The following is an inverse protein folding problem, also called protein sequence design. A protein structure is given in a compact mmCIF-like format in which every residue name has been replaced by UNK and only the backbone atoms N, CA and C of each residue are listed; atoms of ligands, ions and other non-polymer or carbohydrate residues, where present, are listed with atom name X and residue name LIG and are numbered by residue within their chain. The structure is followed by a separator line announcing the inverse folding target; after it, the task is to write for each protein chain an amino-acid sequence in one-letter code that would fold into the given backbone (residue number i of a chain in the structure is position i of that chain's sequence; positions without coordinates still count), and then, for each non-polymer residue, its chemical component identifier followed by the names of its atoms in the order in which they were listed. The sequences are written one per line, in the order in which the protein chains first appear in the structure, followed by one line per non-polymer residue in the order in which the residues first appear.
data_IF_654394581029
#
_entry.id   IF_654394581029
#
_cell.length_a   1.000
_cell.length_b   1.000
_cell.length_c   1.000
_cell.angle_alpha   90.00
_cell.angle_beta   90.00
_cell.angle_gamma   90.00
#
_symmetry.space_group_name_H-M   'P 1'
#
loop_
_entity.id
_entity.type
_entity.pdbx_description
1 polymer ?
#
# COMPACT_ATOMS: atom_id res chain seq x y z
N UNK A 1 2.54 14.60 -18.89
CA UNK A 1 2.17 13.83 -17.82
C UNK A 1 3.25 12.46 -17.49
N UNK A 2 3.39 12.30 -16.64
CA UNK A 2 4.32 10.42 -16.28
C UNK A 2 3.46 9.53 -15.95
N UNK A 3 3.80 8.09 -16.44
CA UNK A 3 2.70 7.46 -15.71
C UNK A 3 3.75 6.44 -14.71
N UNK A 4 2.99 5.73 -13.74
CA UNK A 4 4.13 4.92 -12.74
C UNK A 4 3.48 3.12 -12.32
N UNK A 5 4.45 2.81 -12.44
CA UNK A 5 3.72 1.30 -12.22
C UNK A 5 4.57 0.50 -11.04
N UNK A 6 4.15 -0.61 -10.58
CA UNK A 6 4.97 -1.35 -9.30
C UNK A 6 6.00 -1.55 -9.55
N UNK A 7 6.52 -1.81 -10.82
CA UNK A 7 7.99 -2.00 -11.42
C UNK A 7 8.82 -0.59 -11.26
N UNK A 8 8.20 0.38 -11.47
CA UNK A 8 9.15 1.78 -11.19
C UNK A 8 9.00 1.87 -9.93
N UNK A 9 8.72 1.09 -8.83
CA UNK A 9 8.90 2.29 -7.44
C UNK A 9 9.99 1.51 -6.63
N UNK A 10 10.44 0.26 -6.95
CA UNK A 10 12.04 -0.03 -6.48
C UNK A 10 13.10 0.29 -7.67
N UNK A 11 14.23 1.40 -6.01
CA UNK A 11 15.25 2.11 -6.78
C UNK A 11 16.38 1.37 -6.76
N UNK A 12 17.23 0.69 -7.69
CA UNK A 12 18.92 0.05 -7.18
C UNK A 12 18.35 -0.93 -6.66
N UNK A 13 17.23 -1.78 -6.16
CA UNK A 13 17.20 -2.61 -5.56
C UNK A 13 16.49 -2.28 -4.27
N UNK A 14 16.65 -1.05 -3.87
CA UNK A 14 15.81 -0.71 -2.53
C UNK A 14 14.11 -0.83 -2.66
N UNK A 15 13.71 -1.36 -1.67
CA UNK A 15 12.40 -1.49 -1.87
C UNK A 15 11.40 0.04 -1.34
N UNK A 16 10.33 0.45 -1.71
CA UNK A 16 10.07 1.44 -1.55
C UNK A 16 9.28 1.19 0.09
N UNK A 17 8.98 1.91 0.55
CA UNK A 17 8.74 1.96 1.91
C UNK A 17 7.20 1.52 2.18
N UNK A 18 6.19 1.86 1.31
CA UNK A 18 5.09 0.79 1.36
C UNK A 18 5.24 -0.62 0.67
N UNK A 19 6.03 -1.19 -0.11
CA UNK A 19 6.59 -2.42 -0.79
C UNK A 19 7.28 -3.48 0.73
N UNK A 20 7.77 -2.50 1.10
CA UNK A 20 8.62 -3.06 2.90
C UNK A 20 7.23 -3.05 3.87
N UNK A 21 6.77 -1.87 4.19
CA UNK A 21 5.26 -2.36 4.60
C UNK A 21 4.18 -3.40 4.54
N UNK A 22 3.96 -3.24 3.45
CA UNK A 22 3.45 -4.46 2.73
C UNK A 22 3.98 -6.15 2.93
N UNK A 23 5.20 -6.43 3.31
CA UNK A 23 6.05 -7.07 3.57
C UNK A 23 6.22 -7.42 4.88
N UNK A 24 6.42 -6.77 5.75
CA UNK A 24 6.76 -6.56 7.07
C UNK A 24 5.33 -7.32 8.05
N UNK A 25 4.20 -6.33 7.23
CA UNK A 25 3.13 -7.07 7.67
C UNK A 25 2.24 -7.82 6.96
N UNK A 26 2.68 -8.96 6.45
CA UNK A 26 2.13 -10.08 6.08
C UNK A 26 0.57 -8.92 5.25
N UNK A 27 0.89 -7.92 4.45
CA UNK A 27 -0.26 -7.56 3.55
C UNK A 27 -0.38 -7.90 1.91
N UNK A 28 0.20 -8.84 2.00
CA UNK A 28 0.32 -10.00 1.11
C UNK A 28 -0.25 -11.51 0.99
N UNK A 29 -0.60 -12.21 0.08
CA UNK A 29 -0.20 -13.46 0.10
C UNK A 29 -0.51 -14.22 -1.36
N UNK A 30 -1.29 -14.45 -2.01
CA UNK A 30 -1.44 -14.80 -3.41
C UNK A 30 -0.78 -13.78 -4.54
N UNK A 31 -0.71 -12.45 -4.08
CA UNK A 31 0.37 -11.67 -4.57
C UNK A 31 -0.73 -10.88 -6.37
N UNK A 32 -1.58 -11.11 -6.24
CA UNK A 32 -2.09 -10.64 -7.78
C UNK A 32 -2.99 -9.20 -7.72
N UNK A 33 -3.26 -9.03 -6.31
CA UNK A 33 -4.19 -7.41 -6.16
C UNK A 33 -3.03 -6.44 -5.51
N UNK A 34 -1.62 -7.09 -5.05
CA UNK A 34 -0.93 -6.54 -4.65
C UNK A 34 -0.07 -5.23 -5.24
N UNK A 35 -0.09 -5.53 -6.58
CA UNK A 35 0.46 -4.17 -7.44
C UNK A 35 -0.26 -2.75 -7.56
N UNK A 36 -1.93 -3.28 -7.45
CA UNK A 36 -3.42 -2.27 -7.41
C UNK A 36 -2.99 -1.40 -5.78
N UNK A 37 -3.25 -2.64 -4.80
CA UNK A 37 -3.09 -2.20 -3.65
C UNK A 37 -1.87 -1.67 -3.18
N UNK A 38 -0.90 -1.27 -3.58
CA UNK A 38 0.39 -0.44 -3.21
C UNK A 38 0.19 0.60 -3.60
N UNK A 39 -0.20 0.76 -5.46
CA UNK A 39 0.08 2.30 -6.13
C UNK A 39 -1.30 2.87 -5.51
N UNK A 40 -2.20 2.09 -5.28
CA UNK A 40 -3.06 3.15 -4.96
C UNK A 40 -3.21 3.68 -3.50
N UNK A 41 -2.32 2.92 -2.48
CA UNK A 41 -2.08 2.98 -0.85
C UNK A 41 -1.26 3.81 -0.94
N UNK A 42 -0.33 4.29 -2.02
CA UNK A 42 1.02 5.46 -2.55
C UNK A 42 -0.09 6.62 -2.53
N UNK A 43 -1.17 6.26 -3.52
CA UNK A 43 -1.85 7.34 -4.05
C UNK A 43 -2.78 8.42 -2.84
N UNK A 44 -3.35 7.50 -1.76
CA UNK A 44 -4.01 7.82 -0.37
C UNK A 44 -2.73 8.67 0.01
N UNK A 45 -1.77 8.13 0.70
CA UNK A 45 -0.51 8.48 1.44
C UNK A 45 -0.27 9.90 0.46
N UNK A 46 -0.12 10.60 -0.86
CA UNK A 46 0.20 11.43 -1.21
C UNK A 46 -0.51 12.52 -0.98
N UNK A 47 -2.09 12.35 -0.79
CA UNK A 47 -2.91 13.32 -0.70
C UNK A 47 -3.69 13.56 0.78
N UNK A 48 -3.50 12.34 1.76
CA UNK A 48 -3.19 12.33 3.33
C UNK A 48 -2.38 11.43 3.89
N UNK A 49 -1.36 12.12 4.24
CA UNK A 49 -0.24 11.47 4.96
C UNK A 49 -0.24 11.00 6.42
N UNK A 50 -1.58 11.03 7.14
CA UNK A 50 -1.78 10.89 8.04
C UNK A 50 -3.08 10.27 8.50
N UNK A 51 -3.83 9.18 7.59
CA UNK A 51 -5.02 8.75 7.32
C UNK A 51 -5.34 7.94 9.06
N UNK A 52 -6.35 7.52 8.83
CA UNK A 52 -7.34 7.16 9.78
C UNK A 52 -7.49 5.64 9.25
N UNK A 53 -8.03 4.38 10.32
CA UNK A 53 -7.98 3.08 9.72
C UNK A 53 -9.24 3.24 8.88
N UNK A 54 -10.12 4.25 9.29
CA UNK A 54 -11.34 4.42 8.16
C UNK A 54 -10.98 4.61 6.82
N UNK A 55 -10.34 5.67 7.05
CA UNK A 55 -9.93 6.66 5.20
C UNK A 55 -9.22 5.55 4.66
N UNK A 56 -8.25 4.56 5.20
CA UNK A 56 -7.58 3.79 4.55
C UNK A 56 -7.98 3.00 3.97
N UNK A 57 -9.28 2.14 4.66
CA UNK A 57 -10.02 1.37 4.03
C UNK A 57 -11.42 2.11 3.07
N UNK A 58 -11.95 3.06 3.06
CA UNK A 58 -12.49 3.40 2.22
C UNK A 58 -11.49 3.82 1.14
N UNK A 59 -10.31 4.38 1.15
CA UNK A 59 -9.29 4.87 -0.41
C UNK A 59 -9.11 3.38 -0.80
N UNK A 60 -9.05 2.45 -0.35
CA UNK A 60 -8.91 1.12 -0.75
C UNK A 60 -10.11 0.25 -1.13
N UNK A 61 -11.21 0.97 -1.13
CA UNK A 61 -12.55 0.23 -1.75
C UNK A 61 -12.65 -0.45 -3.40
N UNK A 62 -11.90 0.05 -4.31
CA UNK A 62 -11.64 0.14 -5.48
C UNK A 62 -11.21 -0.89 -5.55
N UNK A 63 -10.05 -1.49 -4.63
CA UNK A 63 -9.30 -2.86 -5.20
C UNK A 63 -9.36 -4.34 -3.79
N UNK A 64 -10.32 -5.00 -5.26
CA UNK A 64 -10.38 -6.19 -4.32
C UNK A 64 -9.47 -7.02 -4.02
N UNK A 65 -9.38 -7.39 -3.31
CA UNK A 65 -8.68 -8.59 -1.97
C UNK A 65 -9.70 -10.08 -1.49
N UNK A 66 -9.20 -11.50 -2.51
CA UNK A 66 -9.81 -12.40 -1.72
C UNK A 66 -9.11 -13.22 -0.69
N UNK A 67 -7.93 -13.06 -0.50
CA UNK A 67 -6.78 -13.74 0.64
C UNK A 67 -6.67 -13.29 1.96
N UNK A 68 -6.37 -11.87 2.03
CA UNK A 68 -5.91 -11.41 2.96
C UNK A 68 -6.90 -10.85 3.98
N UNK A 69 -7.98 -10.78 3.93
CA UNK A 69 -9.69 -10.34 4.38
C UNK A 69 -9.18 -8.57 4.69
N UNK A 70 -7.85 -7.94 4.09
CA UNK A 70 -7.60 -6.37 4.04
C UNK A 70 -7.16 -6.22 5.32
N UNK A 71 -7.38 -6.72 6.57
CA UNK A 71 -6.72 -6.24 7.82
C UNK A 71 -5.46 -6.04 7.88
N UNK A 72 -4.32 -7.05 7.24
CA UNK A 72 -3.06 -6.27 7.07
C UNK A 72 -2.62 -5.33 6.23
N UNK A 73 -3.77 -5.38 4.85
CA UNK A 73 -3.07 -4.31 4.20
C UNK A 73 -3.37 -3.42 4.97
N UNK A 74 -4.46 -2.51 5.54
CA UNK A 74 -4.84 -1.54 5.83
C UNK A 74 -3.84 -1.32 7.38
N UNK A 75 -3.18 -2.54 7.82
CA UNK A 75 -1.66 -2.13 8.96
C UNK A 75 -0.76 -1.69 8.07
N UNK A 76 -0.57 -2.51 6.72
CA UNK A 76 0.40 -2.36 5.88
C UNK A 76 0.56 -0.68 5.87
N UNK A 77 -0.46 0.29 5.46
CA UNK A 77 -0.42 1.52 5.48
C UNK A 77 -0.27 2.35 6.02
N UNK A 78 -0.86 1.49 7.42
CA UNK A 78 -0.58 3.08 8.82
C UNK A 78 0.38 2.47 9.06
N UNK A 79 1.26 1.45 8.72
CA UNK A 79 2.75 1.49 9.38
C UNK A 79 3.47 2.18 8.50
N UNK A 80 3.32 2.19 7.43
CA UNK A 80 4.17 3.08 5.71
C UNK A 80 3.69 4.52 6.24
N UNK A 81 2.65 5.06 6.70
CA UNK A 81 1.93 6.54 7.21
C UNK A 81 3.47 6.77 8.31
N UNK A 82 3.11 6.17 9.21
CA UNK A 82 3.73 6.28 10.47
C UNK A 82 5.06 6.72 10.13
N UNK A 83 5.69 5.77 9.51
CA UNK A 83 7.45 5.65 9.52
C UNK A 83 7.50 6.70 8.44
N UNK A 84 7.37 7.16 8.02
CA UNK A 84 7.37 8.08 6.76
C UNK A 84 6.90 10.14 7.03
N UNK A 85 6.40 9.84 8.52
CA UNK A 85 6.54 11.40 9.33
C UNK A 85 7.75 12.19 9.55
#
# INVERSE_FOLDING_TARGET
GSVTTIEGLAQNGEMHPMQKAFMENHGLQCGYCTPGMVMASIGLLNENPNPTEDEVRLGLEGNLCRCTGYHNIVKSVLACANATK
#
